data_IF_505468372601
#
_entry.id   IF_505468372601
#
_cell.length_a   1.000
_cell.length_b   1.000
_cell.length_c   1.000
_cell.angle_alpha   90.00
_cell.angle_beta   90.00
_cell.angle_gamma   90.00
#
_symmetry.space_group_name_H-M   'P 1'
#
loop_
_entity.id
_entity.type
_entity.pdbx_description
1 polymer ?
#
# COMPACT_ATOMS: atom_id res chain seq x y z
N UNK A 1 4.62 6.65 -13.74
CA UNK A 1 5.26 5.16 -14.04
C UNK A 1 6.55 4.99 -13.73
N UNK A 2 7.20 6.06 -14.56
CA UNK A 2 8.65 5.53 -14.32
C UNK A 2 9.07 5.59 -12.59
N UNK A 3 8.92 6.70 -11.76
CA UNK A 3 9.16 7.13 -10.82
C UNK A 3 8.81 5.72 -9.95
N UNK A 4 7.73 5.36 -9.65
CA UNK A 4 7.13 4.33 -8.89
C UNK A 4 7.67 3.51 -9.29
N UNK A 5 7.65 2.60 -10.63
CA UNK A 5 8.61 1.42 -11.33
C UNK A 5 9.49 1.24 -10.21
N UNK A 6 10.62 2.45 -10.10
CA UNK A 6 12.40 2.54 -9.68
C UNK A 6 12.18 1.98 -8.43
N UNK A 7 11.15 2.73 -7.60
CA UNK A 7 10.63 2.55 -6.12
C UNK A 7 10.47 0.82 -5.71
N UNK A 8 9.29 0.61 -6.76
CA UNK A 8 9.19 -0.56 -6.80
C UNK A 8 9.70 -1.91 -7.15
N UNK A 9 10.95 -1.42 -7.65
CA UNK A 9 12.11 -2.64 -7.86
C UNK A 9 12.90 -2.52 -7.02
N UNK A 10 13.05 -1.52 -6.12
CA UNK A 10 14.02 -1.80 -4.89
C UNK A 10 13.05 -2.19 -3.66
N UNK A 11 11.95 -2.20 -3.34
CA UNK A 11 11.11 -2.58 -2.30
C UNK A 11 10.93 -4.08 -2.97
N UNK A 12 10.78 -4.32 -3.79
CA UNK A 12 10.14 -5.87 -4.32
C UNK A 12 11.35 -6.58 -4.21
N UNK A 13 12.62 -5.99 -4.76
CA UNK A 13 13.80 -6.84 -4.44
C UNK A 13 14.15 -6.93 -2.76
N UNK A 14 13.61 -6.54 -2.03
CA UNK A 14 14.10 -6.62 -0.81
C UNK A 14 12.74 -7.85 -0.45
N UNK A 15 11.39 -7.85 -0.46
CA UNK A 15 10.68 -8.77 -0.66
C UNK A 15 11.02 -10.08 -1.29
N UNK A 16 11.70 -10.24 -2.68
CA UNK A 16 12.40 -11.61 -3.35
C UNK A 16 13.56 -11.87 -2.26
N UNK A 17 14.34 -11.22 -1.18
CA UNK A 17 15.02 -11.62 -0.48
C UNK A 17 14.26 -12.47 1.03
N UNK A 18 12.99 -11.71 0.93
CA UNK A 18 12.60 -12.53 2.27
C UNK A 18 11.60 -13.54 1.77
N UNK A 19 11.20 -13.31 0.59
CA UNK A 19 10.58 -14.72 -0.12
C UNK A 19 11.87 -16.00 0.12
N UNK A 20 12.93 -15.90 0.09
CA UNK A 20 13.78 -17.09 -0.50
C UNK A 20 14.13 -17.22 1.57
N UNK A 21 14.53 -16.44 2.08
CA UNK A 21 14.22 -16.87 3.52
C UNK A 21 13.16 -17.82 4.23
N UNK A 22 11.55 -17.62 3.52
CA UNK A 22 10.93 -18.51 3.52
C UNK A 22 10.67 -19.61 2.97
N UNK A 23 11.96 -20.14 2.10
CA UNK A 23 12.06 -21.21 1.43
C UNK A 23 11.47 -21.17 0.08
N UNK A 24 10.96 -20.35 -0.82
CA UNK A 24 10.22 -20.07 -1.40
C UNK A 24 11.64 -19.63 -3.00
N UNK A 25 11.07 -20.65 -4.16
CA UNK A 25 11.84 -20.60 -5.51
C UNK A 25 11.22 -19.08 -6.31
N UNK A 26 12.56 -18.33 -6.76
CA UNK A 26 12.21 -17.42 -7.50
C UNK A 26 10.72 -17.40 -8.46
N UNK A 27 10.05 -18.47 -9.03
CA UNK A 27 9.28 -18.31 -10.19
C UNK A 27 7.81 -18.41 -8.85
N UNK A 28 8.02 -19.12 -7.43
CA UNK A 28 6.90 -19.19 -6.68
C UNK A 28 6.82 -17.63 -5.88
N UNK A 29 7.91 -17.40 -5.54
CA UNK A 29 7.89 -15.25 -5.00
C UNK A 29 7.34 -14.33 -6.24
N UNK A 30 7.94 -14.74 -7.54
CA UNK A 30 7.48 -13.96 -8.84
C UNK A 30 5.52 -14.60 -9.17
N UNK A 31 5.10 -15.29 -9.21
CA UNK A 31 4.13 -15.82 -9.20
C UNK A 31 2.84 -14.98 -7.86
N UNK A 32 3.66 -15.20 -6.42
CA UNK A 32 3.33 -14.35 -5.41
C UNK A 32 2.94 -13.05 -5.91
N UNK A 33 4.32 -12.73 -6.14
CA UNK A 33 4.27 -10.95 -6.91
C UNK A 33 3.36 -10.49 -7.92
N UNK A 34 2.58 -11.56 -8.46
CA UNK A 34 2.01 -10.87 -10.11
C UNK A 34 0.34 -11.69 -9.04
N UNK A 35 0.15 -12.38 -8.39
CA UNK A 35 -1.24 -12.17 -7.68
C UNK A 35 -1.31 -11.32 -6.66
N UNK A 36 -0.79 -11.23 -5.59
CA UNK A 36 -1.09 -10.24 -4.77
C UNK A 36 -0.65 -8.99 -4.80
N UNK A 37 0.43 -8.57 -5.50
CA UNK A 37 0.78 -7.16 -5.94
C UNK A 37 0.69 -6.06 -4.66
N UNK A 38 0.98 -6.62 -3.74
CA UNK A 38 0.91 -5.50 -2.62
C UNK A 38 2.13 -6.08 -1.60
N UNK A 39 2.50 -4.99 -0.90
CA UNK A 39 3.70 -4.73 -0.04
C UNK A 39 3.93 -5.25 1.52
N UNK A 40 2.79 -4.91 1.79
CA UNK A 40 2.58 -5.47 3.08
C UNK A 40 1.90 -6.57 3.05
N UNK A 41 1.08 -7.14 2.19
CA UNK A 41 0.71 -8.13 2.11
C UNK A 41 1.62 -9.34 1.85
N UNK A 42 2.15 -9.32 0.81
CA UNK A 42 3.59 -9.98 0.53
C UNK A 42 4.72 -10.48 1.46
N UNK A 43 4.80 -9.54 1.97
CA UNK A 43 5.92 -9.32 3.44
C UNK A 43 5.69 -10.35 4.59
N UNK A 44 4.34 -10.57 5.05
CA UNK A 44 3.41 -10.93 5.71
C UNK A 44 3.15 -12.01 5.30
N UNK A 45 3.05 -12.82 4.05
CA UNK A 45 2.47 -13.93 3.46
C UNK A 45 3.85 -14.39 3.74
N UNK A 46 5.09 -14.00 3.31
CA UNK A 46 6.32 -14.71 3.36
C UNK A 46 6.96 -14.95 4.59
N UNK A 47 6.38 -13.86 5.78
CA UNK A 47 6.72 -14.31 7.22
C UNK A 47 6.14 -15.35 7.54
N UNK A 48 4.90 -15.34 7.53
CA UNK A 48 3.87 -16.51 7.93
C UNK A 48 4.54 -18.05 7.29
N UNK A 49 5.00 -17.77 5.57
CA UNK A 49 5.34 -19.30 5.39
C UNK A 49 6.40 -19.66 5.63
N UNK A 50 7.61 -18.56 6.27
CA UNK A 50 8.33 -18.84 7.07
C UNK A 50 8.53 -19.26 8.31
N UNK A 51 7.23 -18.78 8.96
CA UNK A 51 7.32 -18.98 10.26
C UNK A 51 6.37 -20.62 10.15
N UNK A 52 6.30 -21.64 9.01
CA UNK A 52 5.25 -22.34 8.69
C UNK A 52 3.74 -22.61 9.36
N UNK A 53 2.99 -21.37 9.55
CA UNK A 53 1.63 -20.88 9.60
C UNK A 53 0.95 -21.75 8.68
N UNK A 54 -0.13 -21.94 9.22
CA UNK A 54 -1.48 -22.44 8.95
C UNK A 54 -1.73 -21.46 7.23
N UNK A 55 -2.10 -22.52 6.49
CA UNK A 55 -2.76 -21.62 5.14
C UNK A 55 -4.15 -20.88 5.35
N UNK A 56 -4.78 -20.90 6.17
CA UNK A 56 -6.03 -20.57 6.91
C UNK A 56 -5.59 -19.37 7.52
N UNK A 57 -4.49 -18.74 8.52
CA UNK A 57 -3.88 -18.25 9.10
C UNK A 57 -3.59 -17.12 7.65
N UNK A 58 -2.56 -17.77 7.30
CA UNK A 58 -2.16 -16.76 6.31
C UNK A 58 -3.48 -16.15 5.00
N UNK A 59 -4.16 -17.30 4.97
CA UNK A 59 -5.53 -16.41 4.08
C UNK A 59 -6.64 -15.14 5.08
N UNK A 60 -6.51 -15.86 6.37
CA UNK A 60 -7.49 -14.72 7.00
C UNK A 60 -6.32 -13.49 7.06
N UNK A 61 -4.86 -13.56 7.46
CA UNK A 61 -4.47 -12.23 7.21
C UNK A 61 -4.20 -11.45 6.11
N UNK A 62 -3.69 -11.99 5.36
CA UNK A 62 -4.05 -11.35 3.47
C UNK A 62 -5.31 -10.99 3.38
N UNK A 63 -6.27 -10.89 3.82
CA UNK A 63 -7.76 -10.30 3.94
C UNK A 63 -7.67 -9.56 4.55
N UNK A 64 -7.18 -8.98 5.81
CA UNK A 64 -7.17 -8.01 6.81
C UNK A 64 -5.78 -6.96 6.23
N UNK A 65 -4.70 -7.06 5.86
CA UNK A 65 -3.96 -6.32 5.57
C UNK A 65 -4.36 -5.72 4.17
N UNK A 66 -4.94 -6.48 3.64
CA UNK A 66 -5.69 -5.75 2.02
C UNK A 66 -6.91 -5.37 2.24
N UNK A 67 -7.31 -5.31 2.82
CA UNK A 67 -8.77 -4.96 3.26
C UNK A 67 -8.92 -3.49 2.45
N UNK A 68 -8.05 -2.78 2.95
CA UNK A 68 -7.64 -1.03 2.21
C UNK A 68 -7.82 -1.01 1.08
N UNK A 69 -7.82 -1.59 0.48
CA UNK A 69 -7.46 -2.01 -1.53
C UNK A 69 -9.04 -2.26 -1.88
N UNK A 70 -9.68 -2.55 -0.82
CA UNK A 70 -10.99 -2.76 -0.71
C UNK A 70 -12.02 -1.55 -0.88
N UNK A 71 -11.10 -1.15 0.04
CA UNK A 71 -11.92 0.73 0.11
C UNK A 71 -11.26 1.90 -0.82
N UNK A 72 -10.01 1.48 -1.18
CA UNK A 72 -9.38 2.23 -2.30
C UNK A 72 -10.55 1.70 -3.93
N UNK A 73 -10.75 0.90 -4.19
CA UNK A 73 -11.22 0.17 -4.96
C UNK A 73 -12.76 1.05 -5.45
N UNK A 74 -13.56 1.08 -4.23
CA UNK A 74 -14.26 1.67 -4.03
C UNK A 74 -14.73 3.39 -4.08
N UNK A 75 -13.81 3.57 -3.80
CA UNK A 75 -13.00 5.24 -3.66
C UNK A 75 -12.89 5.61 -5.26
N UNK A 76 -12.11 4.51 -5.89
CA UNK A 76 -11.72 4.78 -7.54
C UNK A 76 -12.62 4.41 -8.27
N UNK A 77 -13.81 4.06 -7.93
CA UNK A 77 -14.38 3.65 -8.92
C UNK A 77 -15.64 4.76 -8.95
N UNK A 78 -15.63 5.53 -8.20
CA UNK A 78 -16.54 6.76 -8.45
C UNK A 78 -16.26 7.90 -9.51
N UNK A 79 -14.47 7.76 -9.40
CA UNK A 79 -14.18 8.39 -10.28
C UNK A 79 -14.11 7.86 -11.84
N UNK A 80 -14.35 6.51 -12.11
CA UNK A 80 -14.97 5.98 -13.56
C UNK A 80 -16.28 6.01 -14.03
N UNK A 81 -16.11 5.91 -15.24
CA UNK A 81 -17.40 6.61 -16.13
C UNK A 81 -18.27 5.35 -15.81
N UNK A 82 -19.51 5.46 -15.42
CA UNK A 82 -20.44 4.73 -15.33
C UNK A 82 -20.89 3.98 -16.67
N UNK A 83 -20.55 4.41 -17.70
CA UNK A 83 -20.58 3.62 -18.86
C UNK A 83 -19.22 2.45 -19.36
N UNK A 84 -18.44 2.39 -18.17
CA UNK A 84 -17.46 1.62 -18.15
C UNK A 84 -17.36 0.06 -18.09
N UNK A 85 -17.08 -0.70 -19.11
CA UNK A 85 -17.01 -2.02 -18.96
C UNK A 85 -16.98 -2.70 -17.29
N UNK A 86 -17.67 -3.50 -16.88
CA UNK A 86 -17.41 -4.40 -15.70
C UNK A 86 -15.80 -4.88 -15.71
N UNK A 87 -15.11 -5.54 -16.99
CA UNK A 87 -14.13 -6.43 -16.74
C UNK A 87 -12.82 -4.97 -16.80
N UNK A 88 -13.15 -3.90 -17.28
CA UNK A 88 -12.17 -2.52 -16.77
C UNK A 88 -11.59 -2.56 -15.43
N UNK A 89 -12.97 -2.41 -14.88
CA UNK A 89 -13.04 -2.03 -13.70
C UNK A 89 -12.71 -3.33 -11.93
N UNK A 90 -12.58 -4.30 -12.86
CA UNK A 90 -11.77 -5.64 -12.15
C UNK A 90 -10.50 -5.46 -12.25
N UNK A 91 -9.86 -5.19 -13.72
CA UNK A 91 -8.49 -5.12 -13.61
C UNK A 91 -8.15 -3.55 -12.81
N UNK A 92 -8.51 -2.64 -13.01
CA UNK A 92 -8.05 -1.42 -12.36
C UNK A 92 -8.15 -1.75 -10.88
N UNK A 93 -9.23 -2.52 -10.05
CA UNK A 93 -9.18 -3.02 -9.18
C UNK A 93 -8.39 -4.25 -8.28
N UNK A 94 -7.85 -4.89 -9.52
CA UNK A 94 -6.83 -5.75 -9.02
C UNK A 94 -5.23 -5.14 -8.84
N UNK A 95 -5.24 -4.26 -9.71
CA UNK A 95 -3.88 -3.33 -9.84
C UNK A 95 -3.86 -1.60 -9.18
N UNK A 96 -4.75 -1.82 -8.16
CA UNK A 96 -4.99 -0.86 -7.23
C UNK A 96 -3.56 -0.67 -6.30
N UNK A 97 -2.76 -0.21 -6.01
CA UNK A 97 -1.63 0.13 -5.51
C UNK A 97 -2.01 1.25 -4.42
N UNK A 98 -1.42 1.74 -3.35
CA UNK A 98 -1.37 3.23 -2.96
C UNK A 98 -0.72 4.44 -3.51
N UNK A 99 0.48 4.10 -4.12
CA UNK A 99 0.79 5.23 -5.06
C UNK A 99 -0.28 5.20 -6.20
N UNK A 100 -0.32 4.21 -7.10
CA UNK A 100 -1.07 4.12 -7.87
C UNK A 100 -2.70 5.24 -8.13
N UNK A 101 -3.10 4.72 -6.49
CA UNK A 101 -4.41 5.15 -6.21
C UNK A 101 -4.10 7.02 -5.73
N UNK A 102 -3.14 7.08 -4.89
CA UNK A 102 -2.56 8.63 -4.72
C UNK A 102 -2.87 9.50 -6.30
N UNK A 103 -2.14 8.95 -7.40
CA UNK A 103 -1.97 9.50 -8.40
C UNK A 103 -3.24 9.69 -9.59
N UNK A 104 -4.02 8.49 -9.42
CA UNK A 104 -5.38 8.40 -10.03
C UNK A 104 -6.33 9.18 -9.29
N UNK A 105 -6.65 9.24 -8.13
CA UNK A 105 -7.28 10.07 -7.35
C UNK A 105 -7.56 11.95 -7.60
N UNK A 106 -5.80 11.90 -7.73
CA UNK A 106 -5.53 13.40 -7.75
C UNK A 106 -5.95 13.74 -9.10
N UNK A 107 -5.93 12.91 -10.42
CA UNK A 107 -6.92 13.61 -11.31
C UNK A 107 -7.97 14.38 -11.38
N UNK A 108 -8.40 15.61 -11.57
CA UNK A 108 -9.18 16.30 -11.64
C UNK A 108 -10.54 16.37 -12.15
N UNK A 109 -10.25 15.21 -13.33
CA UNK A 109 -11.75 14.78 -13.98
C UNK A 109 -11.87 13.22 -13.84
N UNK A 110 -13.04 12.63 -14.67
CA UNK A 110 -13.25 11.17 -14.66
C UNK A 110 -11.95 10.77 -15.52
N UNK A 111 -11.65 9.71 -14.54
CA UNK A 111 -10.11 8.94 -14.97
C UNK A 111 -10.34 7.80 -16.21
N UNK A 112 -9.49 8.16 -17.33
CA UNK A 112 -9.05 7.76 -18.07
C UNK A 112 -8.68 6.35 -18.03
N UNK A 113 -8.96 4.97 -18.35
CA UNK A 113 -8.28 3.92 -17.72
C UNK A 113 -7.27 3.93 -18.67
N UNK A 114 -6.87 4.10 -19.76
CA UNK A 114 -5.62 4.25 -20.72
C UNK A 114 -3.90 4.78 -19.25
N UNK A 115 -4.37 6.14 -18.76
CA UNK A 115 -3.49 6.65 -17.55
C UNK A 115 -3.38 5.61 -16.45
N UNK A 116 -4.60 4.99 -16.00
CA UNK A 116 -4.10 3.84 -14.86
C UNK A 116 -3.11 2.54 -15.66
N UNK A 117 -3.45 2.29 -17.10
CA UNK A 117 -2.75 1.46 -17.43
C UNK A 117 -1.64 1.31 -18.21
N UNK A 118 -1.05 2.55 -18.09
CA UNK A 118 0.24 3.32 -18.65
C UNK A 118 0.80 3.03 -17.73
N UNK A 119 0.33 3.29 -16.09
CA UNK A 119 1.13 3.24 -14.88
C UNK A 119 1.50 1.71 -14.49
N UNK A 120 0.31 1.01 -14.60
CA UNK A 120 0.80 -0.37 -14.40
C UNK A 120 1.33 -1.40 -14.99
N UNK A 121 1.35 -0.95 -16.72
CA UNK A 121 2.41 -1.53 -17.73
C UNK A 121 3.70 -1.38 -17.40
N UNK A 122 4.44 0.12 -16.19
CA UNK A 122 5.64 -0.46 -16.19
C UNK A 122 5.73 -0.74 -14.49
N UNK A 123 5.13 -0.18 -14.01
CA UNK A 123 5.40 -0.71 -12.73
C UNK A 123 5.19 -2.42 -11.74
N UNK A 124 4.06 -2.38 -12.62
CA UNK A 124 3.72 -3.63 -12.23
C UNK A 124 4.67 -4.86 -12.55
N UNK A 125 5.28 -4.98 -13.89
CA UNK A 125 6.89 -5.48 -14.18
C UNK A 125 8.07 -5.54 -13.70
N UNK A 126 8.28 -4.44 -12.89
CA UNK A 126 9.35 -3.89 -12.57
C UNK A 126 9.28 -4.44 -10.66
N UNK A 127 7.93 -4.90 -10.26
CA UNK A 127 7.64 -5.05 -8.95
C UNK A 127 7.69 -6.83 -8.99
N UNK A 128 7.58 -7.79 -9.93
CA UNK A 128 7.55 -8.68 -9.91
C UNK A 128 9.16 -9.20 -10.40
N UNK A 129 9.70 -8.49 -11.29
CA UNK A 129 11.24 -8.54 -11.67
C UNK A 129 12.12 -8.29 -10.42
N UNK A 130 11.92 -7.47 -9.69
CA UNK A 130 12.30 -7.52 -8.06
C UNK A 130 12.27 -8.46 -7.55
N UNK A 131 11.29 -8.92 -6.76
CA UNK A 131 10.95 -9.53 -6.16
C UNK A 131 11.99 -11.52 -6.87
N UNK A 132 11.49 -11.59 -7.87
CA UNK A 132 12.12 -12.33 -8.85
C UNK A 132 13.68 -12.18 -9.03
N UNK A 133 14.36 -11.48 -8.99
CA UNK A 133 15.73 -11.20 -9.25
C UNK A 133 16.16 -11.14 -7.39
N UNK A 134 15.57 -10.41 -6.50
CA UNK A 134 15.69 -10.80 -4.85
C UNK A 134 16.12 -12.41 -4.58
N UNK A 135 15.33 -13.17 -5.38
CA UNK A 135 15.14 -14.82 -4.96
C UNK A 135 16.70 -15.14 -5.20
N UNK A 136 16.51 -14.76 -6.44
CA UNK A 136 17.95 -15.14 -7.21
C UNK A 136 19.64 -14.72 -6.78
N UNK A 137 19.72 -13.18 -6.32
CA UNK A 137 20.61 -12.47 -6.21
C UNK A 137 21.09 -12.10 -4.52
N UNK A 138 19.94 -12.48 -3.71
CA UNK A 138 19.61 -12.15 -2.35
C UNK A 138 20.97 -12.49 -0.99
N UNK A 139 21.48 -13.84 -1.93
CA UNK A 139 22.53 -14.27 -1.61
C UNK A 139 23.60 -13.69 -1.73
N UNK A 140 23.92 -13.06 -2.91
CA UNK A 140 25.46 -12.85 -3.57
C UNK A 140 25.53 -11.70 -2.87
N UNK A 141 24.44 -10.70 -2.58
CA UNK A 141 24.80 -9.33 -2.13
C UNK A 141 25.53 -9.50 -0.42
N UNK A 142 26.37 -8.50 -0.16
CA UNK A 142 27.01 -7.85 0.77
C UNK A 142 25.95 -8.48 2.07
N UNK A 143 26.18 -9.08 3.25
CA UNK A 143 25.18 -8.54 4.45
C UNK A 143 24.89 -6.96 4.29
N UNK A 144 25.62 -6.12 4.18
CA UNK A 144 25.55 -4.44 4.35
C UNK A 144 24.48 -4.10 3.87
N UNK A 145 24.43 -4.33 2.85
CA UNK A 145 23.26 -4.28 1.56
C UNK A 145 22.47 -4.49 1.75
N UNK A 146 21.82 -6.03 2.16
CA UNK A 146 20.95 -6.28 2.37
C UNK A 146 20.24 -5.82 3.41
N UNK A 147 21.57 -5.55 4.67
CA UNK A 147 20.39 -5.22 5.73
C UNK A 147 20.24 -3.50 5.28
N UNK A 148 20.97 -2.58 4.32
CA UNK A 148 20.50 -1.44 3.95
C UNK A 148 18.89 -1.63 3.26
N UNK A 149 18.98 -2.51 2.65
CA UNK A 149 17.53 -2.69 1.16
C UNK A 149 16.01 -2.92 2.57
N UNK A 150 16.60 -3.90 3.20
CA UNK A 150 15.50 -4.13 4.46
C UNK A 150 15.28 -2.60 5.05
N UNK A 151 16.11 -2.03 5.57
CA UNK A 151 15.58 -0.58 6.09
C UNK A 151 14.98 -0.16 5.16
N UNK A 152 15.60 -0.03 3.60
CA UNK A 152 14.29 0.93 2.53
C UNK A 152 12.92 0.33 2.82
N UNK A 153 12.65 -0.95 2.99
CA UNK A 153 11.49 -1.54 2.90
C UNK A 153 10.87 -1.13 4.01
N UNK A 154 11.01 -0.84 5.39
CA UNK A 154 10.44 -0.55 6.74
C UNK A 154 10.33 1.06 6.87
N UNK A 155 11.55 1.75 5.94
CA UNK A 155 11.41 3.07 5.72
C UNK A 155 10.06 3.02 4.63
N UNK A 156 9.76 2.36 3.63
CA UNK A 156 8.48 2.72 3.13
C UNK A 156 7.12 2.57 3.98
N UNK A 157 7.16 1.70 4.76
CA UNK A 157 6.06 1.52 5.17
C UNK A 157 5.73 2.95 6.32
N UNK A 158 6.93 3.30 6.65
CA UNK A 158 7.06 4.60 7.81
C UNK A 158 6.49 5.84 6.64
N UNK A 159 7.38 5.99 5.35
CA UNK A 159 6.60 7.02 4.59
C UNK A 159 5.06 6.90 4.21
N UNK A 160 4.72 6.03 4.37
CA UNK A 160 2.82 5.98 4.12
C UNK A 160 2.19 6.18 5.37
N UNK A 161 2.66 5.96 6.70
CA UNK A 161 1.95 6.44 8.01
C UNK A 161 2.40 7.86 8.26
N UNK A 162 3.34 8.22 7.89
CA UNK A 162 3.53 9.88 8.44
C UNK A 162 2.73 10.54 7.75
N UNK A 163 2.15 10.65 6.82
CA UNK A 163 1.70 12.03 6.41
C UNK A 163 0.38 11.79 6.27
N UNK A 164 -0.15 11.09 6.89
CA UNK A 164 -1.76 11.10 7.76
C UNK A 164 -1.92 11.21 9.13
N UNK A 165 -0.44 10.63 9.60
CA UNK A 165 -0.30 10.91 10.98
C UNK A 165 0.11 12.42 11.72
N UNK A 166 0.45 13.45 10.77
CA UNK A 166 0.38 14.82 10.61
C UNK A 166 -0.49 15.41 10.57
N UNK A 167 -1.13 14.73 9.72
CA UNK A 167 -2.61 15.87 9.30
C UNK A 167 -3.77 15.65 10.27
N UNK A 168 -3.60 14.32 11.07
CA UNK A 168 -4.72 14.07 11.90
C UNK A 168 -4.28 13.45 13.26
N UNK A 169 -4.30 14.22 14.50
CA UNK A 169 -3.31 13.88 15.73
C UNK A 169 -3.73 12.22 16.42
N UNK A 170 -5.45 12.02 15.99
CA UNK A 170 -6.05 10.73 16.24
C UNK A 170 -5.70 9.48 15.29
N UNK A 171 -5.07 9.61 14.09
CA UNK A 171 -4.16 8.68 13.53
C UNK A 171 -2.87 8.72 14.11
N UNK A 172 -2.19 9.67 14.79
CA UNK A 172 -0.98 9.64 15.38
C UNK A 172 -0.97 9.06 16.46
N UNK A 173 -2.21 9.24 17.55
CA UNK A 173 -2.33 8.55 18.88
C UNK A 173 -2.83 6.72 18.60
N UNK A 174 -3.68 6.68 17.37
CA UNK A 174 -3.77 5.12 17.25
C UNK A 174 -2.94 4.36 16.78
N UNK A 175 -1.45 4.93 15.52
CA UNK A 175 -0.19 4.38 15.71
C UNK A 175 0.52 4.81 16.75
N UNK A 176 0.87 5.50 17.68
CA UNK A 176 1.51 5.30 19.00
C UNK A 176 1.26 4.50 19.96
N UNK A 177 0.11 3.95 20.04
CA UNK A 177 -0.72 3.29 20.90
C UNK A 177 -0.84 1.81 20.56
N UNK A 178 -1.01 1.13 18.77
CA UNK A 178 -0.34 0.31 18.36
C UNK A 178 1.04 -0.38 18.01
N UNK A 179 1.61 0.67 18.10
CA UNK A 179 2.96 0.13 18.30
C UNK A 179 3.48 -0.21 20.14
N UNK A 180 3.13 0.74 20.88
CA UNK A 180 2.93 0.57 22.14
C UNK A 180 2.27 -1.24 23.01
N UNK A 181 1.43 -1.25 21.75
CA UNK A 181 0.54 -2.63 22.73
C UNK A 181 1.20 -3.80 22.01
N UNK A 182 1.57 -3.49 20.14
CA UNK A 182 2.33 -4.61 19.94
C UNK A 182 3.98 -4.55 20.59
N UNK A 183 4.50 -3.80 21.06
CA UNK A 183 5.52 -4.37 21.99
C UNK A 183 5.19 -4.73 23.26
N UNK A 184 4.17 -4.19 23.67
CA UNK A 184 3.97 -5.40 25.13
C UNK A 184 3.16 -6.63 24.49
N UNK A 185 2.51 -6.84 23.93
CA UNK A 185 2.12 -8.41 23.40
C UNK A 185 3.58 -9.13 22.75
N UNK A 186 4.52 -8.52 22.11
CA UNK A 186 6.12 -8.99 21.91
C UNK A 186 6.36 -9.67 23.15
N UNK A 187 6.59 -9.06 23.82
CA UNK A 187 7.08 -9.28 25.47
C UNK A 187 6.58 -10.38 26.49
N UNK A 188 5.04 -10.64 26.07
CA UNK A 188 4.16 -10.62 26.93
C UNK A 188 4.34 -12.64 27.46
N UNK A 189 4.65 -13.09 28.38
CA UNK A 189 4.99 -14.78 27.99
C UNK A 189 4.04 -15.54 28.27
N UNK A 190 2.85 -15.04 28.06
CA UNK A 190 1.18 -15.76 28.42
C UNK A 190 0.67 -15.88 26.61
N UNK A 191 1.26 -14.67 25.93
CA UNK A 191 0.62 -14.02 24.15
C UNK A 191 2.01 -15.22 23.37
N UNK A 192 3.12 -15.55 24.05
CA UNK A 192 4.34 -15.86 23.20
C UNK A 192 3.73 -17.70 22.51
N UNK A 193 2.89 -17.98 23.34
CA UNK A 193 2.09 -19.31 22.90
C UNK A 193 1.20 -19.40 21.76
N UNK A 194 0.66 -17.91 21.40
CA UNK A 194 -0.16 -17.56 19.79
C UNK A 194 1.10 -17.38 18.68
N UNK A 195 0.44 -17.87 17.88
CA UNK A 195 1.41 -17.94 16.52
C UNK A 195 1.16 -16.39 15.87
N UNK A 196 2.14 -16.07 15.51
CA UNK A 196 3.35 -14.59 15.43
C UNK A 196 2.02 -13.29 14.72
N UNK A 197 1.15 -14.47 13.43
CA UNK A 197 0.03 -14.02 12.57
C UNK A 197 -0.85 -13.82 13.36
N UNK A 198 -1.64 -14.68 14.07
CA UNK A 198 -3.02 -14.84 14.69
C UNK A 198 -2.56 -13.13 16.10
N UNK A 199 -1.45 -13.21 16.14
CA UNK A 199 -1.39 -11.83 17.18
C UNK A 199 -1.99 -10.79 16.13
N UNK A 200 -0.96 -10.42 15.59
CA UNK A 200 -1.34 -9.55 14.54
C UNK A 200 -2.47 -8.96 14.05
N UNK A 201 -3.60 -10.39 13.69
CA UNK A 201 -4.55 -10.23 13.51
C UNK A 201 -5.60 -9.42 14.22
N UNK A 202 -5.45 -10.40 15.07
CA UNK A 202 -6.16 -10.12 16.50
C UNK A 202 -5.93 -8.68 17.33
N UNK A 203 -4.82 -7.76 17.04
CA UNK A 203 -4.56 -6.45 17.21
C UNK A 203 -4.73 -5.39 16.17
N UNK A 204 -4.80 -5.49 14.99
CA UNK A 204 -5.68 -4.68 13.93
C UNK A 204 -6.85 -5.02 14.04
N UNK A 205 -7.69 -5.77 14.35
CA UNK A 205 -8.70 -5.80 14.38
C UNK A 205 -9.41 -5.13 15.76
N UNK A 206 -9.25 -5.52 17.00
CA UNK A 206 -9.55 -4.54 17.79
C UNK A 206 -9.25 -3.51 17.98
N UNK A 207 -7.71 -2.68 17.45
CA UNK A 207 -7.48 -1.40 17.73
C UNK A 207 -8.35 -0.62 16.59
N UNK A 208 -8.17 -1.44 15.35
CA UNK A 208 -9.09 -0.55 14.35
C UNK A 208 -10.77 -0.46 14.65
N UNK A 209 -11.40 -1.57 15.26
CA UNK A 209 -12.56 -1.46 15.54
C UNK A 209 -12.70 -0.20 16.76
N UNK A 210 -12.05 -0.44 17.77
CA UNK A 210 -11.90 0.43 18.95
C UNK A 210 -11.43 2.00 18.67
N UNK A 211 -11.03 2.06 17.63
CA UNK A 211 -10.88 3.41 16.91
C UNK A 211 -11.64 4.09 16.30
N UNK A 212 -12.46 3.07 15.50
CA UNK A 212 -13.95 3.24 14.35
C UNK A 212 -15.21 3.96 15.47
N UNK A 213 -15.30 3.07 16.39
CA UNK A 213 -15.89 3.54 17.76
C UNK A 213 -15.94 4.92 18.33
N UNK A 214 -15.12 4.58 18.63
CA UNK A 214 -14.27 6.15 19.68
C UNK A 214 -13.89 7.13 19.09
N UNK A 215 -13.57 7.35 17.55
CA UNK A 215 -13.42 8.55 16.39
C UNK A 215 -13.93 8.63 15.63
N UNK A 216 -15.42 8.12 15.30
CA UNK A 216 -16.23 8.10 14.16
C UNK A 216 -16.27 9.31 12.73
N UNK A 217 -15.96 9.19 11.88
CA UNK A 217 -15.45 10.19 10.95
C UNK A 217 -16.61 10.80 11.03
N UNK A 218 -17.16 12.10 10.87
CA UNK A 218 -18.41 12.66 10.82
C UNK A 218 -18.86 12.76 8.81
N UNK A 219 -19.10 12.01 8.02
CA UNK A 219 -19.31 12.76 6.61
C UNK A 219 -19.32 13.95 6.25
N UNK A 220 -19.47 15.06 7.23
CA UNK A 220 -19.76 16.40 6.86
C UNK A 220 -17.82 16.98 6.26
N UNK A 221 -17.07 16.33 7.07
CA UNK A 221 -15.53 16.71 7.23
C UNK A 221 -15.04 16.19 6.14
N UNK A 222 -15.33 14.89 5.40
CA UNK A 222 -14.87 13.81 4.41
C UNK A 222 -15.68 14.87 2.95
N UNK A 223 -16.48 15.22 3.03
CA UNK A 223 -17.10 16.60 2.05
C UNK A 223 -16.18 17.84 2.23
N UNK A 224 -16.15 18.19 3.18
CA UNK A 224 -15.20 19.76 3.40
C UNK A 224 -13.98 19.57 3.03
N UNK A 225 -12.85 17.88 3.23
CA UNK A 225 -11.57 17.68 2.38
C UNK A 225 -11.63 17.55 1.17
N UNK A 226 -13.10 16.88 0.25
CA UNK A 226 -12.65 17.16 -0.97
C UNK A 226 -13.26 18.34 -1.47
N UNK A 227 -13.89 19.06 -1.02
CA UNK A 227 -13.91 20.43 -1.89
C UNK A 227 -13.06 21.39 -1.65
N UNK A 228 -12.18 21.27 -0.45
CA UNK A 228 -10.44 22.16 -0.31
C UNK A 228 -9.85 21.65 -1.37
N UNK A 229 -9.77 20.38 -1.23
CA UNK A 229 -8.94 19.72 -2.44
C UNK A 229 -9.65 20.36 -3.99
N UNK A 230 -10.79 20.24 -3.90
CA UNK A 230 -11.43 20.66 -5.28
C UNK A 230 -10.93 22.30 -5.52
N UNK A 231 -10.73 23.25 -4.08
CA UNK A 231 -10.29 24.76 -4.56
C UNK A 231 -9.32 24.80 -4.64
N UNK A 232 -8.46 24.44 -4.07
CA UNK A 232 -7.03 24.34 -4.34
C UNK A 232 -6.80 24.00 -5.79
N UNK A 233 -6.90 23.03 -6.32
CA UNK A 233 -6.96 23.00 -7.61
C UNK A 233 -7.83 23.69 -8.45
N UNK A 234 -8.92 24.67 -8.63
CA UNK A 234 -9.65 25.51 -9.22
C UNK A 234 -8.74 26.77 -9.55
N UNK A 235 -8.02 27.18 -8.04
CA UNK A 235 -7.24 28.70 -8.04
C UNK A 235 -6.30 27.95 -8.67
N UNK A 236 -5.24 26.89 -8.84
CA UNK A 236 -4.12 26.43 -9.63
C UNK A 236 -4.50 26.55 -11.11
N UNK A 237 -6.02 26.22 -11.81
CA UNK A 237 -5.97 26.16 -12.81
C UNK A 237 -6.32 27.36 -13.47
N UNK A 238 -7.06 28.32 -12.68
CA UNK A 238 -7.46 29.59 -12.83
C UNK A 238 -6.12 30.94 -13.26
N UNK A 239 -4.82 30.42 -12.39
CA UNK A 239 -3.43 31.17 -12.58
C UNK A 239 -2.54 30.58 -13.87
N UNK A 240 -3.18 29.43 -14.61
CA UNK A 240 -2.46 28.91 -15.59
C UNK A 240 -3.36 29.68 -16.82
N UNK A 241 -4.42 29.79 -16.69
CA UNK A 241 -5.42 30.54 -17.49
C UNK A 241 -5.44 32.09 -17.91
N UNK A 242 -4.76 32.94 -17.29
CA UNK A 242 -4.29 34.37 -16.82
C UNK A 242 -3.80 34.86 -18.50
N UNK A 243 -4.30 35.67 -19.24
CA UNK A 243 -3.83 36.05 -20.70
C UNK A 243 -2.12 36.54 -19.88
N UNK A 244 -0.94 36.37 -20.74
CA UNK A 244 0.32 37.13 -20.10
C UNK A 244 -0.28 38.57 -20.76
N UNK A 245 0.91 39.21 -19.79
CA UNK A 245 0.95 40.38 -19.83
C UNK A 245 1.74 41.50 -21.62
N UNK A 246 1.89 40.26 -22.34
CA UNK A 246 2.31 40.23 -23.96
C UNK A 246 1.13 40.45 -24.76
N UNK A 247 -0.10 40.06 -24.42
CA UNK A 247 -1.86 39.75 -25.23
C UNK A 247 -2.31 41.35 -25.13
N UNK A 248 -1.57 42.63 -25.05
CA UNK A 248 -2.26 43.80 -24.83
C UNK A 248 -1.59 44.58 -25.37
N UNK A 249 -1.70 44.37 -27.07
CA UNK A 249 -1.30 44.92 -27.53
C UNK A 249 -2.17 45.95 -28.87
#
# INVERSE_FOLDING_TARGET
GMPIALGYLAVSFTLGIAAKNAGLTALQAALASITCHASAGEFAGFTLIAALAAYTEIAVMELIINARYFLMSCALSQKLDNKMPFFHRLIMGLFVTDEIFGLTVSVPEKLNPAYMYGMVLVASPAWVLGTYFGVLFGNILPANIVSALSVGLYGMFIAIIIPPARKNHIIAGVVAISMIISCIFSYAPVISSISSGTRIIILTVIISLAAAILFPVKEENARSADNAGNADNTNACLLYTSPSPRDRG
#
